data_IF_876100346111
#
_entry.id   IF_876100346111
#
_cell.length_a   1.000
_cell.length_b   1.000
_cell.length_c   1.000
_cell.angle_alpha   90.00
_cell.angle_beta   90.00
_cell.angle_gamma   90.00
#
_symmetry.space_group_name_H-M   'P 1'
#
loop_
_entity.id
_entity.type
_entity.pdbx_description
1 polymer ?
#
# COMPACT_ATOMS: atom_id res chain seq x y z
N UNK A 1 8.57 -15.47 -23.82
CA UNK A 1 9.42 -14.69 -24.48
C UNK A 1 10.04 -13.66 -23.56
N UNK A 2 11.23 -13.65 -22.48
CA UNK A 2 11.19 -12.78 -22.04
C UNK A 2 12.95 -12.08 -22.38
N UNK A 3 12.81 -10.65 -22.56
CA UNK A 3 13.89 -9.74 -22.72
C UNK A 3 14.27 -9.43 -21.24
N UNK A 4 15.84 -9.39 -21.38
CA UNK A 4 16.83 -8.81 -19.98
C UNK A 4 16.93 -7.40 -20.00
N UNK A 5 16.39 -6.92 -18.91
CA UNK A 5 16.89 -5.25 -18.77
C UNK A 5 17.77 -5.39 -17.20
N UNK A 6 18.88 -5.21 -17.38
CA UNK A 6 20.18 -4.85 -15.91
C UNK A 6 19.51 -3.79 -15.27
N UNK A 7 18.56 -2.53 -15.28
CA UNK A 7 18.29 -1.60 -14.57
C UNK A 7 17.03 -1.71 -14.11
N UNK A 8 16.27 -2.94 -14.43
CA UNK A 8 14.72 -2.90 -13.81
C UNK A 8 15.25 -3.28 -11.88
N UNK A 9 14.88 -2.96 -11.55
CA UNK A 9 14.73 -3.35 -9.61
C UNK A 9 14.32 -4.91 -10.19
N UNK A 10 15.31 -5.99 -9.28
CA UNK A 10 14.94 -6.88 -8.99
C UNK A 10 13.40 -7.11 -7.65
N UNK A 11 12.45 -8.23 -8.28
CA UNK A 11 11.06 -8.45 -7.33
C UNK A 11 11.26 -9.42 -7.33
N UNK A 12 11.76 -10.69 -6.13
CA UNK A 12 11.51 -11.57 -5.68
C UNK A 12 10.03 -12.19 -4.97
N UNK A 13 9.88 -13.26 -5.02
CA UNK A 13 8.57 -13.86 -4.38
C UNK A 13 8.03 -14.40 -5.50
N UNK A 14 6.58 -14.74 -5.62
CA UNK A 14 5.59 -15.18 -6.78
C UNK A 14 6.19 -14.43 -7.83
N UNK A 15 6.47 -13.22 -7.72
CA UNK A 15 7.11 -12.61 -9.42
C UNK A 15 8.34 -13.30 -9.58
N UNK A 16 9.55 -13.74 -8.78
CA UNK A 16 10.10 -14.63 -9.55
C UNK A 16 10.07 -15.36 -9.93
N UNK A 17 10.42 -16.44 -11.53
CA UNK A 17 10.23 -17.17 -11.83
C UNK A 17 11.56 -18.07 -12.64
N UNK A 18 11.75 -19.08 -12.75
CA UNK A 18 12.99 -19.81 -13.41
C UNK A 18 12.97 -19.28 -14.67
N UNK A 19 14.49 -19.21 -15.61
CA UNK A 19 14.87 -18.51 -16.50
C UNK A 19 13.71 -20.15 -17.59
N UNK A 20 13.70 -21.50 -17.22
CA UNK A 20 12.95 -22.10 -17.54
C UNK A 20 11.55 -22.17 -18.38
N UNK A 21 10.97 -21.09 -17.55
CA UNK A 21 9.42 -20.75 -17.34
C UNK A 21 9.58 -19.97 -19.19
N UNK A 22 10.40 -19.12 -19.34
CA UNK A 22 10.63 -18.93 -20.93
C UNK A 22 11.12 -19.52 -22.09
N UNK A 23 10.19 -19.77 -22.98
CA UNK A 23 11.18 -20.57 -24.55
C UNK A 23 12.10 -19.53 -25.17
N UNK A 24 12.04 -18.34 -24.76
CA UNK A 24 13.19 -17.09 -25.75
C UNK A 24 13.23 -16.32 -24.34
N UNK A 25 14.45 -16.24 -24.08
CA UNK A 25 15.28 -14.86 -23.51
C UNK A 25 16.46 -14.16 -24.48
N UNK A 26 16.25 -12.78 -24.07
CA UNK A 26 16.69 -12.27 -25.27
C UNK A 26 17.60 -11.52 -24.37
N UNK A 27 18.89 -10.87 -23.94
CA UNK A 27 19.76 -10.54 -23.97
C UNK A 27 20.46 -9.50 -24.70
N UNK A 28 19.77 -7.70 -25.02
CA UNK A 28 20.30 -6.90 -25.56
C UNK A 28 21.54 -6.48 -24.83
N UNK A 29 22.22 -5.86 -26.32
CA UNK A 29 23.54 -5.43 -25.16
C UNK A 29 23.65 -3.67 -24.87
N UNK A 30 22.21 -3.33 -25.06
CA UNK A 30 22.00 -1.84 -24.97
C UNK A 30 21.93 -1.16 -26.32
N UNK A 31 21.84 0.23 -26.15
CA UNK A 31 20.88 0.77 -25.40
C UNK A 31 19.25 0.17 -24.47
N UNK A 32 19.43 0.17 -23.10
CA UNK A 32 18.23 0.13 -22.46
C UNK A 32 17.46 1.28 -22.50
N UNK A 33 15.88 1.16 -22.96
CA UNK A 33 15.13 2.69 -22.65
C UNK A 33 14.99 2.86 -21.28
N UNK A 34 14.98 4.17 -21.19
CA UNK A 34 15.01 4.84 -19.94
C UNK A 34 13.28 4.07 -19.15
N UNK A 35 13.55 4.07 -17.82
CA UNK A 35 13.03 3.16 -17.02
C UNK A 35 10.99 4.25 -17.32
N UNK A 36 10.53 3.73 -17.22
CA UNK A 36 9.24 4.67 -17.40
C UNK A 36 8.52 5.09 -15.73
N UNK A 37 8.69 6.70 -16.23
CA UNK A 37 8.40 7.97 -14.68
C UNK A 37 7.20 7.89 -14.88
N UNK A 38 6.16 7.67 -13.78
CA UNK A 38 5.02 8.33 -13.89
C UNK A 38 4.75 10.08 -13.92
N UNK A 39 3.82 10.09 -14.93
CA UNK A 39 3.63 11.49 -14.81
C UNK A 39 2.72 12.21 -13.86
N UNK A 40 3.66 13.19 -13.11
CA UNK A 40 3.07 14.11 -11.88
C UNK A 40 2.27 15.04 -12.47
N UNK A 41 0.77 15.14 -11.57
CA UNK A 41 0.06 16.45 -12.14
C UNK A 41 -0.77 16.64 -10.53
N UNK A 42 -0.50 18.34 -10.64
CA UNK A 42 -0.49 19.57 -9.12
C UNK A 42 -1.84 18.65 -8.68
N UNK A 43 -1.87 18.47 -7.42
CA UNK A 43 -3.17 18.18 -6.72
C UNK A 43 -3.81 19.08 -6.29
N UNK A 44 -4.81 19.46 -6.87
CA UNK A 44 -6.14 20.46 -6.42
C UNK A 44 -6.79 20.32 -5.22
N UNK A 45 -7.10 21.07 -4.45
CA UNK A 45 -7.74 21.42 -3.60
C UNK A 45 -9.17 20.61 -3.05
N UNK A 46 -9.80 20.41 -4.68
CA UNK A 46 -10.94 19.71 -4.86
C UNK A 46 -10.29 17.91 -4.61
N UNK A 47 -9.24 17.59 -4.84
CA UNK A 47 -8.45 16.44 -4.88
C UNK A 47 -8.47 16.21 -3.57
N UNK A 48 -7.93 17.39 -2.68
CA UNK A 48 -7.11 16.82 -1.14
C UNK A 48 -8.62 17.20 -0.27
N UNK A 49 -9.72 17.88 -0.73
CA UNK A 49 -11.21 17.36 -0.10
C UNK A 49 -11.16 16.01 -0.35
N UNK A 50 -11.71 15.43 -1.26
CA UNK A 50 -12.11 14.08 -1.75
C UNK A 50 -11.37 13.23 -1.28
N UNK A 51 -9.79 13.20 -1.38
CA UNK A 51 -8.71 12.30 -0.43
C UNK A 51 -9.57 12.49 0.84
N UNK A 52 -9.22 13.56 1.79
CA UNK A 52 -9.99 13.58 2.88
C UNK A 52 -11.43 12.71 2.83
N UNK A 53 -12.40 13.06 2.54
CA UNK A 53 -13.38 12.56 2.76
C UNK A 53 -13.44 10.51 2.19
N UNK A 54 -12.42 10.32 1.51
CA UNK A 54 -12.59 8.85 1.09
C UNK A 54 -11.77 8.38 2.22
N UNK A 55 -10.53 9.09 3.03
CA UNK A 55 -9.79 8.42 4.27
C UNK A 55 -10.58 7.82 5.26
N UNK A 56 -11.81 8.85 5.58
CA UNK A 56 -12.87 8.53 6.47
C UNK A 56 -13.51 6.76 6.53
N UNK A 57 -13.36 6.92 5.28
CA UNK A 57 -14.12 5.47 4.76
C UNK A 57 -12.33 4.15 5.12
N UNK A 58 -11.59 4.65 4.93
CA UNK A 58 -10.66 3.28 5.00
C UNK A 58 -10.37 2.77 6.59
N UNK A 59 -10.82 1.69 6.93
CA UNK A 59 -11.02 0.80 8.04
C UNK A 59 -9.29 0.74 8.73
N UNK A 60 -9.18 0.38 9.80
CA UNK A 60 -7.81 0.26 10.22
C UNK A 60 -7.99 -1.57 10.42
N UNK A 61 -6.62 -1.99 10.17
CA UNK A 61 -6.30 -3.47 9.54
C UNK A 61 -6.93 -4.04 8.00
N UNK A 62 -7.72 -3.25 7.34
CA UNK A 62 -8.38 -3.07 6.01
C UNK A 62 -6.97 -3.24 5.00
N UNK A 63 -7.64 -3.85 3.62
CA UNK A 63 -6.83 -3.53 2.25
C UNK A 63 -7.08 -2.84 1.54
N UNK A 64 -5.98 -1.57 1.39
CA UNK A 64 -6.18 -0.64 0.14
C UNK A 64 -5.71 -0.89 -1.28
N UNK A 65 -6.44 -0.55 -1.89
CA UNK A 65 -5.79 -0.53 -3.72
C UNK A 65 -5.70 1.12 -3.91
N UNK A 66 -4.39 1.58 -4.34
CA UNK A 66 -4.10 3.02 -4.92
C UNK A 66 -3.72 2.74 -6.21
N UNK A 67 -4.38 3.55 -7.50
CA UNK A 67 -3.68 4.04 -8.43
C UNK A 67 -2.45 4.93 -8.28
N UNK A 68 -2.87 5.49 -9.39
CA UNK A 68 -1.97 6.24 -9.49
C UNK A 68 -2.89 7.80 -10.11
N UNK A 69 -2.14 8.95 -9.68
CA UNK A 69 -2.54 10.31 -10.71
C UNK A 69 -2.90 11.10 -8.85
N UNK A 70 -3.23 12.09 -9.15
CA UNK A 70 -3.30 13.56 -8.48
C UNK A 70 -4.66 12.86 -7.46
N UNK A 71 -5.36 12.13 -7.40
CA UNK A 71 -6.63 11.92 -6.33
C UNK A 71 -6.16 10.85 -5.39
N UNK A 72 -5.31 9.84 -5.98
CA UNK A 72 -4.39 8.31 -5.46
C UNK A 72 -3.61 9.71 -4.25
N UNK A 73 -2.54 10.55 -4.71
CA UNK A 73 -1.57 11.16 -4.17
C UNK A 73 -2.27 11.91 -2.86
N UNK A 74 -3.45 12.78 -2.98
CA UNK A 74 -4.31 13.80 -2.11
C UNK A 74 -4.57 12.26 -1.13
N UNK A 75 -5.47 11.31 -1.54
CA UNK A 75 -5.50 9.85 -0.40
C UNK A 75 -4.15 9.65 0.61
N UNK A 76 -3.43 9.33 -0.33
CA UNK A 76 -2.10 9.25 0.08
C UNK A 76 -1.99 10.11 1.74
N UNK A 77 -1.69 11.32 1.50
CA UNK A 77 -1.58 12.58 1.90
C UNK A 77 -2.22 12.33 3.30
N UNK A 78 -3.57 12.05 2.87
CA UNK A 78 -5.15 12.26 4.39
C UNK A 78 -4.63 11.66 4.57
N UNK A 79 -4.07 10.04 3.92
CA UNK A 79 -3.71 8.80 5.23
C UNK A 79 -3.24 9.31 6.24
N UNK A 80 -1.94 9.30 5.71
CA UNK A 80 -0.55 9.78 6.24
C UNK A 80 -0.95 11.08 7.41
N UNK A 81 -1.68 12.00 7.42
CA UNK A 81 -1.97 13.25 8.40
C UNK A 81 -2.90 12.63 9.08
N UNK A 82 -4.42 11.35 8.71
CA UNK A 82 -4.39 10.87 9.75
C UNK A 82 -3.78 10.16 10.72
N UNK A 83 -2.53 9.65 10.27
CA UNK A 83 -2.04 8.77 11.12
C UNK A 83 -0.86 9.29 12.12
N UNK A 84 -0.40 10.58 11.75
CA UNK A 84 0.80 11.30 11.88
C UNK A 84 0.52 12.46 12.96
N UNK A 85 -0.49 13.23 12.37
CA UNK A 85 -0.91 14.25 13.35
C UNK A 85 -2.51 14.44 13.07
N UNK A 86 -3.24 13.72 13.98
CA UNK A 86 -4.52 13.35 13.57
C UNK A 86 -5.61 14.40 14.11
N UNK A 87 -4.55 15.35 15.47
CA UNK A 87 -5.47 16.47 15.65
C UNK A 87 -5.73 17.09 14.67
N UNK A 88 -4.97 17.52 13.75
CA UNK A 88 -5.03 18.73 12.10
C UNK A 88 -5.70 17.64 11.55
N UNK A 89 -5.90 16.52 11.41
CA UNK A 89 -6.66 15.85 10.44
C UNK A 89 -8.13 16.25 10.26
N UNK A 90 -8.30 15.59 11.92
CA UNK A 90 -10.03 15.82 12.46
C UNK A 90 -10.22 17.34 12.49
N UNK A 91 -9.33 18.43 12.81
CA UNK A 91 -9.88 19.65 12.61
C UNK A 91 -10.21 20.11 11.21
N UNK A 92 -9.24 19.80 10.32
CA UNK A 92 -9.68 20.01 8.96
C UNK A 92 -10.91 19.27 8.58
N UNK A 93 -11.15 17.72 8.52
CA UNK A 93 -12.56 17.39 9.01
C UNK A 93 -13.33 18.15 9.08
N UNK A 94 -13.59 18.57 10.36
CA UNK A 94 -14.55 19.02 11.01
C UNK A 94 -14.80 20.35 10.38
N UNK A 95 -13.92 21.30 9.72
CA UNK A 95 -13.76 22.85 8.99
C UNK A 95 -14.71 22.48 7.84
N UNK A 96 -14.56 20.86 7.01
CA UNK A 96 -14.93 20.34 5.85
C UNK A 96 -16.27 20.13 6.19
N UNK A 97 -16.73 19.19 6.81
CA UNK A 97 -18.35 19.12 7.22
C UNK A 97 -17.90 18.41 8.23
N UNK A 98 -19.05 18.82 9.64
CA UNK A 98 -19.09 18.76 11.59
C UNK A 98 -19.69 17.16 11.58
N UNK A 99 -20.69 17.26 10.71
CA UNK A 99 -21.06 16.28 10.80
C UNK A 99 -20.57 14.87 10.62
N UNK A 100 -19.61 14.72 9.92
CA UNK A 100 -18.80 13.81 8.79
C UNK A 100 -18.53 12.09 10.18
N UNK A 101 -18.13 12.74 11.17
CA UNK A 101 -17.78 11.66 11.90
C UNK A 101 -18.89 11.07 12.56
N UNK A 102 -19.73 11.23 12.72
CA UNK A 102 -21.52 10.75 12.24
C UNK A 102 -22.05 10.01 11.85
N UNK A 103 -21.39 10.14 10.27
CA UNK A 103 -21.76 10.16 8.52
C UNK A 103 -22.31 8.42 9.27
N UNK A 104 -23.57 7.80 8.79
CA UNK A 104 -23.31 6.22 8.96
C UNK A 104 -22.51 5.49 8.07
N UNK A 105 -21.35 5.57 7.01
CA UNK A 105 -20.85 5.06 6.37
C UNK A 105 -19.59 5.48 6.93
N UNK A 106 -19.21 6.14 7.89
CA UNK A 106 -17.79 6.09 8.40
C UNK A 106 -18.08 5.55 9.64
N UNK A 107 -19.41 5.48 10.74
CA UNK A 107 -19.39 4.31 11.72
C UNK A 107 -19.69 3.21 11.05
N UNK A 108 -20.00 2.51 10.15
CA UNK A 108 -20.32 1.72 9.33
C UNK A 108 -19.02 0.93 9.07
N UNK A 109 -18.10 1.41 8.36
CA UNK A 109 -16.87 1.13 7.50
C UNK A 109 -15.94 1.71 7.48
N UNK A 110 -15.58 3.10 8.13
CA UNK A 110 -14.50 3.47 8.51
C UNK A 110 -13.86 3.97 9.95
N UNK A 111 -13.31 4.91 9.72
CA UNK A 111 -12.61 5.45 11.56
C UNK A 111 -11.68 6.90 11.02
N UNK A 112 -11.94 7.61 11.98
CA UNK A 112 -11.00 8.76 12.12
C UNK A 112 -9.62 8.87 13.08
N UNK A 113 -9.69 7.82 14.22
CA UNK A 113 -8.28 7.22 14.30
C UNK A 113 -7.26 6.89 13.42
N UNK A 114 -6.07 7.41 14.39
CA UNK A 114 -4.60 6.99 13.58
C UNK A 114 -4.71 4.90 13.46
N UNK A 115 -3.89 4.63 12.73
CA UNK A 115 -3.75 3.21 12.34
C UNK A 115 -3.30 2.66 13.38
N UNK A 116 -3.75 1.67 14.26
CA UNK A 116 -3.05 1.19 15.30
C UNK A 116 -2.64 -0.39 14.88
N UNK A 117 -3.16 -1.20 14.07
CA UNK A 117 -2.89 -2.59 12.94
C UNK A 117 -2.26 -2.20 12.13
N UNK A 118 -2.83 -0.98 11.29
CA UNK A 118 -1.81 -0.26 9.63
C UNK A 118 -2.92 -1.28 8.58
N UNK A 119 -2.17 -0.78 7.51
CA UNK A 119 -2.94 -1.48 6.22
C UNK A 119 -2.35 -2.19 5.67
N UNK A 120 -2.98 -3.34 4.79
CA UNK A 120 -1.98 -3.70 3.70
C UNK A 120 -2.50 -2.94 2.40
N UNK A 121 -1.58 -2.54 1.70
CA UNK A 121 -1.61 -1.95 0.30
C UNK A 121 -1.48 -2.81 -0.78
N UNK A 122 -1.81 -2.54 -1.87
CA UNK A 122 -1.41 -2.64 -3.00
C UNK A 122 -1.60 -1.72 -4.44
N UNK A 123 -0.62 -1.71 -4.94
CA UNK A 123 -0.94 -0.51 -6.11
C UNK A 123 -0.68 -1.61 -7.47
N UNK A 124 -0.85 -0.61 -8.33
CA UNK A 124 -0.58 -1.26 -10.01
C UNK A 124 0.88 -0.26 -10.27
N UNK A 125 1.40 0.73 -9.65
CA UNK A 125 2.50 1.37 -9.84
C UNK A 125 3.41 1.34 -8.33
N UNK A 126 4.20 1.79 -7.99
CA UNK A 126 4.91 2.35 -6.73
C UNK A 126 5.09 3.26 -7.49
N UNK A 127 4.37 4.57 -6.37
CA UNK A 127 4.59 5.97 -6.34
C UNK A 127 5.26 6.69 -5.19
N UNK A 128 5.47 7.82 -5.30
CA UNK A 128 5.86 8.50 -3.62
C UNK A 128 4.55 8.59 -2.64
N UNK A 129 3.83 8.58 -3.36
CA UNK A 129 2.74 8.40 -2.09
C UNK A 129 2.71 7.22 -1.33
N UNK A 130 2.95 5.88 -2.13
CA UNK A 130 2.55 4.89 -1.88
C UNK A 130 3.86 4.30 -0.92
N UNK A 131 4.88 4.60 -1.09
CA UNK A 131 5.97 4.55 -0.55
C UNK A 131 6.36 5.67 0.76
N UNK A 132 5.36 6.95 0.73
CA UNK A 132 5.23 7.61 2.29
C UNK A 132 4.12 6.54 3.29
N UNK A 133 3.30 6.06 2.59
CA UNK A 133 2.38 5.29 3.08
C UNK A 133 3.49 4.06 3.96
N UNK A 134 4.07 3.57 3.34
CA UNK A 134 5.06 2.50 4.09
C UNK A 134 5.92 2.65 5.16
N UNK A 135 6.74 4.10 4.82
CA UNK A 135 7.41 4.41 5.78
C UNK A 135 7.23 5.00 6.98
N UNK A 136 5.55 5.84 6.76
CA UNK A 136 5.04 6.45 7.99
C UNK A 136 4.45 5.25 8.59
N UNK A 137 4.29 3.72 8.15
CA UNK A 137 3.64 2.97 8.82
C UNK A 137 2.34 2.81 8.71
N UNK A 138 1.57 3.54 7.38
CA UNK A 138 0.40 3.50 7.85
C UNK A 138 0.03 2.14 6.68
N UNK A 139 1.17 1.67 5.83
CA UNK A 139 0.96 0.29 5.30
C UNK A 139 2.11 -0.61 5.85
N UNK A 140 1.81 -1.94 6.58
CA UNK A 140 2.34 -2.28 7.57
C UNK A 140 1.79 -3.67 8.28
N UNK A 141 0.53 -4.24 7.55
CA UNK A 141 -0.09 -5.24 7.53
C UNK A 141 0.42 -6.38 6.67
N UNK A 142 1.35 -7.44 7.41
CA UNK A 142 1.69 -8.37 6.34
C UNK A 142 0.23 -9.18 5.56
N UNK A 143 0.68 -9.94 4.67
CA UNK A 143 -0.27 -10.69 4.50
C UNK A 143 0.27 -12.12 4.16
N UNK A 144 -0.07 -13.67 4.74
CA UNK A 144 0.57 -14.71 4.22
C UNK A 144 -0.04 -15.61 2.88
N UNK A 145 -0.02 -16.14 2.60
CA UNK A 145 -0.45 -17.29 1.57
C UNK A 145 -1.29 -18.35 2.30
N UNK A 146 -1.50 -18.38 3.23
CA UNK A 146 -2.19 -19.22 4.29
C UNK A 146 -3.74 -19.06 4.18
N UNK A 147 -4.81 -18.81 3.63
CA UNK A 147 -6.06 -18.10 3.91
C UNK A 147 -6.84 -18.38 5.19
N UNK A 148 -6.19 -19.66 5.78
CA UNK A 148 -6.94 -20.25 7.41
C UNK A 148 -6.03 -19.50 8.11
N UNK A 149 -5.08 -19.51 7.98
CA UNK A 149 -4.01 -18.90 8.95
C UNK A 149 -4.54 -16.96 8.47
N UNK A 150 -4.94 -16.38 7.87
CA UNK A 150 -5.19 -15.24 7.68
C UNK A 150 -6.71 -14.79 8.42
N UNK A 151 -6.93 -15.76 8.43
CA UNK A 151 -8.98 -16.20 8.78
C UNK A 151 -8.93 -15.57 10.49
N UNK A 152 -8.39 -16.43 10.72
CA UNK A 152 -7.50 -16.84 12.12
C UNK A 152 -7.21 -15.81 12.51
N UNK A 153 -6.61 -15.23 11.98
CA UNK A 153 -5.83 -13.88 12.72
C UNK A 153 -6.76 -12.60 12.54
N UNK A 154 -7.40 -12.28 11.62
CA UNK A 154 -8.42 -11.39 11.73
C UNK A 154 -10.13 -11.96 12.77
N UNK A 155 -9.92 -13.09 12.92
CA UNK A 155 -10.67 -13.65 13.97
C UNK A 155 -10.17 -13.59 15.46
N UNK A 156 -9.01 -12.88 15.47
CA UNK A 156 -8.84 -13.24 16.53
C UNK A 156 -7.62 -14.52 17.20
N UNK A 157 -7.59 -15.30 16.83
CA UNK A 157 -7.88 -16.75 16.95
C UNK A 157 -6.24 -17.21 16.54
N UNK A 158 -5.59 -16.68 16.48
CA UNK A 158 -4.13 -16.66 15.66
C UNK A 158 -3.35 -15.53 16.35
N UNK A 159 -2.18 -15.40 16.14
CA UNK A 159 -1.36 -13.99 16.68
C UNK A 159 -0.27 -13.90 15.68
N UNK A 160 0.29 -12.29 15.95
CA UNK A 160 1.46 -12.45 15.09
C UNK A 160 2.85 -13.28 15.54
N UNK A 161 2.74 -14.02 16.18
CA UNK A 161 4.01 -14.64 16.32
C UNK A 161 4.16 -16.04 14.90
N UNK A 162 2.50 -15.87 15.11
CA UNK A 162 2.29 -17.34 13.98
C UNK A 162 2.78 -16.47 12.18
N UNK A 163 2.12 -15.69 12.43
CA UNK A 163 2.52 -15.09 11.22
C UNK A 163 3.90 -14.46 10.98
N UNK A 164 4.82 -14.54 12.18
CA UNK A 164 6.62 -13.93 12.29
C UNK A 164 6.85 -15.38 11.80
N UNK A 165 6.54 -16.66 12.34
CA UNK A 165 7.16 -17.80 11.99
C UNK A 165 6.74 -18.22 10.53
N UNK A 166 5.51 -18.04 10.10
CA UNK A 166 5.45 -18.42 8.27
C UNK A 166 6.17 -17.00 7.76
N UNK A 167 6.64 -16.18 8.43
CA UNK A 167 7.88 -15.15 7.46
C UNK A 167 8.96 -15.29 7.16
N UNK A 168 9.47 -16.09 8.51
CA UNK A 168 10.73 -16.97 8.71
C UNK A 168 10.92 -18.01 7.83
N UNK A 169 10.16 -18.69 7.59
CA UNK A 169 10.17 -20.26 6.86
C UNK A 169 9.63 -19.98 5.44
N UNK A 170 9.54 -18.65 4.96
CA UNK A 170 9.19 -18.30 3.49
C UNK A 170 8.40 -18.55 2.87
N UNK A 171 7.14 -18.70 3.76
CA UNK A 171 5.58 -18.60 3.47
C UNK A 171 4.70 -17.92 2.88
N UNK A 172 5.35 -16.09 2.98
CA UNK A 172 4.31 -15.65 3.14
C UNK A 172 4.35 -14.60 1.58
N UNK A 173 3.67 -13.99 1.10
CA UNK A 173 3.77 -13.42 -0.57
C UNK A 173 3.65 -12.48 -0.56
N UNK A 174 3.99 -11.99 -1.60
CA UNK A 174 3.98 -10.55 -2.73
C UNK A 174 5.01 -9.52 -2.16
N UNK A 175 5.04 -8.95 -3.28
CA UNK A 175 5.56 -7.95 -3.65
C UNK A 175 5.40 -6.63 -2.61
N UNK A 176 4.64 -6.88 -1.87
CA UNK A 176 4.61 -5.82 -0.54
C UNK A 176 5.10 -6.04 0.54
N UNK A 177 5.72 -7.42 0.96
CA UNK A 177 7.23 -7.16 1.97
C UNK A 177 8.37 -6.46 0.97
N UNK A 178 8.36 -6.51 -0.21
CA UNK A 178 9.52 -5.76 -0.75
C UNK A 178 9.71 -4.74 -0.97
N UNK A 179 8.75 -3.89 -0.83
CA UNK A 179 8.42 -2.62 -0.36
C UNK A 179 9.02 -2.04 0.86
N UNK A 180 9.11 -2.76 2.04
CA UNK A 180 9.82 -2.31 3.29
C UNK A 180 11.16 -2.74 3.44
N UNK A 181 11.80 -3.72 2.15
CA UNK A 181 12.94 -3.79 2.30
C UNK A 181 14.35 -2.30 1.36
N UNK A 182 15.21 -2.89 2.57
CA UNK A 182 16.10 -1.29 2.40
C UNK A 182 16.76 -1.36 0.80
N UNK A 183 16.86 -2.87 0.45
CA UNK A 183 16.74 -3.11 -1.04
C UNK A 183 16.39 -2.58 -2.25
N UNK A 184 15.51 -2.18 -2.01
CA UNK A 184 14.35 -1.74 -2.94
C UNK A 184 13.98 -0.49 -3.08
N UNK A 185 14.59 0.39 -2.21
CA UNK A 185 15.22 1.94 -2.28
C UNK A 185 16.39 1.98 -2.89
#
# INVERSE_FOLDING_TARGET
VAEVDPQLPWIGGTAAVEDTYFDIIVSPQGPYPPLFGLPRQPVSDVDYAIGLYASTLVRDGGTLQIGIGALADALCHALVLRHTDNATYRRVLAALDPELERHPAVLASGGLDPFAIGLYGCSEMVNEGFKRLVETGVIRRKVVDDEALMRRIADGTANLGDQARLERDGEYLHGAFYLGSPAFY
#
